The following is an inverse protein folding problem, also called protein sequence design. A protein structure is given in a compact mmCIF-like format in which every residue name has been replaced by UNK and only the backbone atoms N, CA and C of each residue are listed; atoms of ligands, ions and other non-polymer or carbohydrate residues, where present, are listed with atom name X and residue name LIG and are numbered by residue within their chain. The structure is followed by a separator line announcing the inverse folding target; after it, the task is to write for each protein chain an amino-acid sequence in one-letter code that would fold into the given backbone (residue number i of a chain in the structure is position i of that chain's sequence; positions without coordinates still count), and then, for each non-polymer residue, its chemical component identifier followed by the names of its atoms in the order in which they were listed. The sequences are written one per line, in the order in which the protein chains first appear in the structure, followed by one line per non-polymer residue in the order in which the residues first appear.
data_IF_533105880445
#
_entry.id   IF_533105880445
#
_cell.length_a   1.000
_cell.length_b   1.000
_cell.length_c   1.000
_cell.angle_alpha   90.00
_cell.angle_beta   90.00
_cell.angle_gamma   90.00
#
_symmetry.space_group_name_H-M   'P 1'
#
loop_
_entity.id
_entity.type
_entity.pdbx_description
1 polymer ?
2 water ?
#
# COMPACT_ATOMS: atom_id res chain seq x y z
N UNK A 1 -18.87 0.73 -8.07
CA UNK A 1 -17.91 0.75 -6.94
C UNK A 1 -18.10 -0.45 -6.00
N UNK A 2 -17.13 -1.36 -6.01
CA UNK A 2 -17.19 -2.54 -5.15
C UNK A 2 -17.18 -2.10 -3.69
N UNK A 3 -18.20 -2.50 -2.94
CA UNK A 3 -18.27 -2.12 -1.53
C UNK A 3 -17.51 -3.12 -0.66
N UNK A 4 -16.93 -2.62 0.43
CA UNK A 4 -16.15 -3.42 1.35
C UNK A 4 -16.90 -4.65 1.84
N UNK A 5 -18.15 -4.46 2.26
CA UNK A 5 -18.95 -5.57 2.76
C UNK A 5 -19.07 -6.71 1.77
N UNK A 6 -19.24 -6.37 0.50
CA UNK A 6 -19.36 -7.39 -0.53
C UNK A 6 -18.10 -8.24 -0.57
N UNK A 7 -16.95 -7.61 -0.80
CA UNK A 7 -15.68 -8.33 -0.86
C UNK A 7 -15.53 -9.17 0.41
N UNK A 8 -16.08 -8.65 1.51
CA UNK A 8 -16.04 -9.31 2.82
C UNK A 8 -16.96 -10.53 2.83
N UNK A 9 -18.24 -10.31 2.52
CA UNK A 9 -19.22 -11.39 2.50
C UNK A 9 -18.81 -12.45 1.47
N UNK A 10 -18.19 -12.00 0.38
CA UNK A 10 -17.75 -12.92 -0.66
C UNK A 10 -16.55 -13.71 -0.18
N UNK A 11 -15.76 -13.10 0.72
CA UNK A 11 -14.57 -13.78 1.24
C UNK A 11 -15.04 -14.86 2.21
N UNK A 12 -16.07 -14.53 2.98
CA UNK A 12 -16.64 -15.47 3.94
C UNK A 12 -17.18 -16.68 3.17
N UNK A 13 -18.15 -16.42 2.29
CA UNK A 13 -18.78 -17.47 1.49
C UNK A 13 -17.78 -18.30 0.68
N UNK A 14 -16.87 -17.62 0.00
CA UNK A 14 -15.88 -18.31 -0.83
C UNK A 14 -15.05 -19.30 -0.03
N UNK A 15 -14.77 -18.95 1.21
CA UNK A 15 -13.99 -19.81 2.11
C UNK A 15 -14.82 -20.99 2.56
N UNK A 16 -16.08 -20.69 2.90
CA UNK A 16 -17.03 -21.68 3.34
C UNK A 16 -17.05 -22.84 2.34
N UNK A 17 -17.47 -22.54 1.11
CA UNK A 17 -17.57 -23.53 0.05
C UNK A 17 -16.25 -24.23 -0.33
N UNK A 18 -15.13 -23.72 0.14
CA UNK A 18 -13.83 -24.33 -0.17
C UNK A 18 -13.59 -25.55 0.72
N UNK A 19 -14.11 -25.48 1.95
CA UNK A 19 -13.96 -26.53 2.95
C UNK A 19 -14.82 -27.76 2.68
N UNK A 20 -16.04 -27.52 2.17
CA UNK A 20 -16.97 -28.59 1.84
C UNK A 20 -16.53 -29.39 0.61
N UNK A 21 -15.23 -29.39 0.35
CA UNK A 21 -14.61 -30.13 -0.76
C UNK A 21 -13.41 -30.83 -0.13
N UNK A 22 -12.99 -31.97 -0.68
CA UNK A 22 -11.87 -32.70 -0.09
C UNK A 22 -10.65 -32.91 -1.00
N UNK A 23 -10.81 -33.76 -2.02
CA UNK A 23 -9.73 -34.02 -2.97
C UNK A 23 -10.35 -34.47 -4.28
N UNK A 24 -11.64 -34.81 -4.22
CA UNK A 24 -12.36 -35.24 -5.42
C UNK A 24 -12.95 -33.99 -6.09
N UNK A 25 -12.64 -33.81 -7.37
CA UNK A 25 -13.13 -32.67 -8.13
C UNK A 25 -12.85 -31.35 -7.44
N UNK A 26 -11.79 -31.31 -6.63
CA UNK A 26 -11.48 -30.07 -5.94
C UNK A 26 -9.98 -29.75 -5.92
N UNK A 27 -9.19 -30.58 -6.58
CA UNK A 27 -7.75 -30.34 -6.64
C UNK A 27 -7.56 -29.11 -7.51
N UNK A 28 -8.66 -28.58 -8.01
CA UNK A 28 -8.63 -27.40 -8.85
C UNK A 28 -9.64 -26.37 -8.39
N UNK A 29 -10.90 -26.75 -8.26
CA UNK A 29 -11.90 -25.79 -7.81
C UNK A 29 -11.44 -25.18 -6.49
N UNK A 30 -10.64 -25.93 -5.73
CA UNK A 30 -10.13 -25.44 -4.44
C UNK A 30 -8.84 -24.69 -4.67
N UNK A 31 -7.90 -25.34 -5.35
CA UNK A 31 -6.61 -24.72 -5.64
C UNK A 31 -6.89 -23.40 -6.35
N UNK A 32 -8.10 -23.26 -6.88
CA UNK A 32 -8.53 -22.06 -7.58
C UNK A 32 -9.19 -21.10 -6.58
N UNK A 33 -10.17 -21.60 -5.82
CA UNK A 33 -10.84 -20.76 -4.83
C UNK A 33 -9.82 -20.22 -3.84
N UNK A 34 -8.65 -20.83 -3.78
CA UNK A 34 -7.62 -20.37 -2.86
C UNK A 34 -7.00 -19.07 -3.34
N UNK A 35 -6.63 -19.02 -4.62
CA UNK A 35 -6.03 -17.83 -5.20
C UNK A 35 -6.84 -16.62 -4.76
N UNK A 36 -8.15 -16.69 -5.03
CA UNK A 36 -9.07 -15.61 -4.68
C UNK A 36 -9.11 -15.31 -3.20
N UNK A 37 -9.16 -16.35 -2.37
CA UNK A 37 -9.19 -16.19 -0.91
C UNK A 37 -7.98 -15.34 -0.56
N UNK A 38 -6.81 -15.88 -0.89
CA UNK A 38 -5.51 -15.24 -0.67
C UNK A 38 -5.53 -13.78 -1.10
N UNK A 39 -5.75 -13.55 -2.40
CA UNK A 39 -5.81 -12.21 -2.96
C UNK A 39 -6.74 -11.32 -2.13
N UNK A 40 -7.93 -11.83 -1.83
CA UNK A 40 -8.89 -11.06 -1.07
C UNK A 40 -8.40 -10.66 0.31
N UNK A 41 -7.78 -11.58 1.03
CA UNK A 41 -7.29 -11.23 2.37
C UNK A 41 -5.98 -10.46 2.36
N UNK A 42 -5.27 -10.50 1.24
CA UNK A 42 -4.01 -9.77 1.06
C UNK A 42 -4.15 -8.34 1.56
N UNK A 43 -3.07 -7.76 2.07
CA UNK A 43 -3.12 -6.39 2.56
C UNK A 43 -3.29 -5.42 1.40
N UNK A 44 -2.53 -5.64 0.34
CA UNK A 44 -2.61 -4.81 -0.85
C UNK A 44 -4.05 -4.71 -1.35
N UNK A 45 -4.67 -5.86 -1.59
CA UNK A 45 -6.03 -5.88 -2.05
C UNK A 45 -6.93 -5.02 -1.16
N UNK A 46 -6.88 -5.25 0.15
CA UNK A 46 -7.70 -4.50 1.08
C UNK A 46 -7.51 -2.98 0.92
N UNK A 47 -6.30 -2.55 0.61
CA UNK A 47 -6.01 -1.13 0.43
C UNK A 47 -6.64 -0.55 -0.84
N UNK A 48 -6.69 -1.36 -1.91
CA UNK A 48 -7.30 -0.96 -3.18
C UNK A 48 -8.81 -0.71 -3.04
N UNK A 49 -9.50 -1.63 -2.37
CA UNK A 49 -10.93 -1.48 -2.13
C UNK A 49 -11.22 -0.18 -1.40
N UNK A 50 -10.37 0.16 -0.44
CA UNK A 50 -10.53 1.39 0.35
C UNK A 50 -10.29 2.66 -0.49
N UNK A 51 -9.23 2.68 -1.28
CA UNK A 51 -8.94 3.83 -2.12
C UNK A 51 -10.12 4.00 -3.05
N UNK A 52 -10.40 2.93 -3.78
CA UNK A 52 -11.49 2.88 -4.74
C UNK A 52 -12.83 3.33 -4.16
N UNK A 53 -13.15 2.84 -2.97
CA UNK A 53 -14.42 3.21 -2.37
C UNK A 53 -14.48 4.63 -1.80
N UNK A 54 -13.39 5.08 -1.16
CA UNK A 54 -13.38 6.42 -0.57
C UNK A 54 -13.11 7.54 -1.56
N UNK A 55 -12.34 7.25 -2.59
CA UNK A 55 -12.02 8.22 -3.60
C UNK A 55 -12.69 7.91 -4.93
N UNK A 56 -13.73 7.10 -4.89
CA UNK A 56 -14.44 6.72 -6.11
C UNK A 56 -13.55 6.66 -7.34
N UNK A 57 -12.72 5.62 -7.39
CA UNK A 57 -11.81 5.42 -8.51
C UNK A 57 -12.47 4.52 -9.52
N UNK A 58 -12.37 4.90 -10.79
CA UNK A 58 -12.97 4.16 -11.89
C UNK A 58 -12.00 4.27 -13.05
N UNK A 59 -12.01 3.29 -13.95
CA UNK A 59 -11.12 3.36 -15.11
C UNK A 59 -11.60 4.52 -15.98
N UNK A 60 -12.86 4.88 -15.79
CA UNK A 60 -13.49 5.96 -16.52
C UNK A 60 -13.13 7.25 -15.81
N UNK A 61 -13.25 7.22 -14.50
CA UNK A 61 -12.98 8.36 -13.67
C UNK A 61 -11.48 8.65 -13.57
N UNK A 62 -10.70 7.59 -13.48
CA UNK A 62 -9.27 7.70 -13.36
C UNK A 62 -8.67 6.84 -14.46
N UNK A 63 -8.62 7.38 -15.70
CA UNK A 63 -8.07 6.64 -16.84
C UNK A 63 -6.57 6.37 -16.88
N UNK A 64 -5.81 6.99 -15.99
CA UNK A 64 -4.37 6.75 -16.00
C UNK A 64 -4.02 5.34 -15.56
N UNK A 65 -4.99 4.64 -14.98
CA UNK A 65 -4.78 3.27 -14.51
C UNK A 65 -4.57 2.29 -15.65
N UNK A 66 -5.18 2.59 -16.80
CA UNK A 66 -5.09 1.73 -17.97
C UNK A 66 -3.70 1.19 -18.29
N UNK A 67 -2.67 1.91 -17.89
CA UNK A 67 -1.31 1.48 -18.16
C UNK A 67 -0.96 0.20 -17.38
N UNK A 68 -1.74 -0.10 -16.34
CA UNK A 68 -1.51 -1.27 -15.50
C UNK A 68 -2.02 -2.59 -16.09
N UNK A 69 -2.77 -2.50 -17.18
CA UNK A 69 -3.32 -3.69 -17.84
C UNK A 69 -2.40 -4.17 -18.96
N UNK A 70 -1.12 -3.83 -18.82
CA UNK A 70 -0.12 -4.19 -19.81
C UNK A 70 1.20 -4.38 -19.06
N UNK A 71 2.11 -5.17 -19.64
CA UNK A 71 3.39 -5.40 -18.99
C UNK A 71 3.32 -6.64 -18.14
N UNK A 72 4.39 -6.95 -17.38
CA UNK A 72 4.50 -8.12 -16.50
C UNK A 72 3.42 -8.22 -15.41
N UNK A 73 2.51 -9.16 -15.60
CA UNK A 73 1.44 -9.34 -14.64
C UNK A 73 0.13 -8.73 -15.10
N UNK A 74 -0.17 -8.85 -16.39
CA UNK A 74 -1.38 -8.29 -16.96
C UNK A 74 -2.42 -9.41 -17.23
N UNK A 75 -2.36 -9.97 -18.44
CA UNK A 75 -3.30 -11.00 -18.83
C UNK A 75 -2.90 -12.31 -18.25
N UNK A 76 -2.15 -12.28 -17.14
CA UNK A 76 -1.71 -13.49 -16.44
C UNK A 76 -2.77 -14.62 -16.50
N UNK A 77 -3.94 -14.29 -17.06
CA UNK A 77 -5.02 -15.25 -17.27
C UNK A 77 -6.00 -15.16 -16.14
N UNK A 78 -5.58 -14.56 -15.04
CA UNK A 78 -6.41 -14.41 -13.85
C UNK A 78 -7.87 -14.02 -14.08
N UNK A 79 -8.15 -13.27 -15.14
CA UNK A 79 -9.53 -12.85 -15.39
C UNK A 79 -10.48 -14.04 -15.48
N UNK A 80 -10.09 -15.06 -16.24
CA UNK A 80 -10.92 -16.23 -16.40
C UNK A 80 -11.34 -16.82 -15.05
N UNK A 81 -10.36 -17.10 -14.19
CA UNK A 81 -10.62 -17.64 -12.85
C UNK A 81 -11.90 -17.11 -12.23
N UNK A 82 -11.84 -15.85 -11.81
CA UNK A 82 -12.97 -15.18 -11.18
C UNK A 82 -14.29 -15.38 -11.91
N UNK A 83 -14.24 -15.20 -13.23
CA UNK A 83 -15.42 -15.34 -14.06
C UNK A 83 -15.94 -16.78 -14.14
N UNK A 84 -15.02 -17.73 -14.30
CA UNK A 84 -15.40 -19.14 -14.37
C UNK A 84 -15.70 -19.74 -13.02
N UNK A 85 -15.86 -18.93 -11.98
CA UNK A 85 -16.15 -19.46 -10.64
C UNK A 85 -17.62 -19.67 -10.32
N UNK A 86 -18.45 -18.62 -10.43
CA UNK A 86 -19.87 -18.76 -10.12
C UNK A 86 -20.44 -20.01 -10.80
N UNK A 87 -19.78 -20.43 -11.87
CA UNK A 87 -20.18 -21.60 -12.62
C UNK A 87 -19.81 -22.89 -11.87
N UNK A 88 -18.55 -22.99 -11.47
CA UNK A 88 -18.08 -24.16 -10.76
C UNK A 88 -18.70 -24.34 -9.38
N UNK A 89 -18.95 -23.24 -8.69
CA UNK A 89 -19.53 -23.29 -7.35
C UNK A 89 -21.04 -23.47 -7.37
N UNK A 90 -21.67 -23.14 -8.50
CA UNK A 90 -23.12 -23.22 -8.66
C UNK A 90 -23.74 -24.55 -8.18
N UNK A 91 -23.12 -25.69 -8.52
CA UNK A 91 -23.65 -26.98 -8.08
C UNK A 91 -23.73 -27.09 -6.55
N UNK A 92 -22.62 -26.77 -5.90
CA UNK A 92 -22.47 -26.82 -4.44
C UNK A 92 -23.22 -25.77 -3.64
N UNK A 93 -23.58 -24.66 -4.30
CA UNK A 93 -24.32 -23.60 -3.63
C UNK A 93 -25.78 -24.01 -3.49
N UNK A 94 -26.28 -24.04 -2.27
CA UNK A 94 -27.66 -24.42 -2.01
C UNK A 94 -28.48 -23.22 -1.55
N UNK A 95 -28.14 -22.03 -2.03
CA UNK A 95 -28.86 -20.83 -1.66
C UNK A 95 -29.13 -19.88 -2.81
N UNK A 96 -30.42 -19.64 -3.06
CA UNK A 96 -30.89 -18.76 -4.11
C UNK A 96 -30.42 -17.32 -3.85
N UNK A 97 -29.78 -17.14 -2.69
CA UNK A 97 -29.29 -15.84 -2.29
C UNK A 97 -27.81 -15.68 -2.62
N UNK A 98 -27.02 -16.66 -2.22
CA UNK A 98 -25.59 -16.62 -2.46
C UNK A 98 -25.28 -16.80 -3.94
N UNK A 99 -25.96 -17.74 -4.57
CA UNK A 99 -25.73 -18.01 -6.00
C UNK A 99 -25.83 -16.74 -6.82
N UNK A 100 -26.91 -15.98 -6.63
CA UNK A 100 -27.09 -14.74 -7.35
C UNK A 100 -25.98 -13.75 -6.98
N UNK A 101 -25.63 -13.72 -5.69
CA UNK A 101 -24.58 -12.84 -5.19
C UNK A 101 -23.26 -13.16 -5.86
N UNK A 102 -22.91 -14.44 -5.91
CA UNK A 102 -21.65 -14.85 -6.51
C UNK A 102 -21.58 -14.48 -7.99
N UNK A 103 -22.64 -14.75 -8.74
CA UNK A 103 -22.62 -14.39 -10.15
C UNK A 103 -22.52 -12.87 -10.28
N UNK A 104 -22.99 -12.16 -9.26
CA UNK A 104 -22.95 -10.70 -9.26
C UNK A 104 -21.51 -10.20 -9.11
N UNK A 105 -20.83 -10.62 -8.05
CA UNK A 105 -19.44 -10.20 -7.82
C UNK A 105 -18.52 -10.66 -8.92
N UNK A 106 -18.47 -11.97 -9.13
CA UNK A 106 -17.61 -12.59 -10.14
C UNK A 106 -18.38 -12.92 -11.42
N UNK A 110 -16.11 -3.87 -12.49
CA UNK A 110 -15.40 -3.15 -11.43
C UNK A 110 -14.38 -4.04 -10.71
N UNK A 111 -14.88 -5.08 -10.03
CA UNK A 111 -14.03 -6.03 -9.30
C UNK A 111 -12.93 -6.70 -10.13
N UNK A 112 -13.26 -7.13 -11.34
CA UNK A 112 -12.27 -7.77 -12.21
C UNK A 112 -11.06 -6.86 -12.45
N UNK A 113 -11.35 -5.58 -12.69
CA UNK A 113 -10.32 -4.58 -12.92
C UNK A 113 -9.51 -4.46 -11.63
N UNK A 114 -10.21 -4.43 -10.51
CA UNK A 114 -9.57 -4.33 -9.21
C UNK A 114 -8.53 -5.43 -9.07
N UNK A 115 -8.97 -6.69 -9.20
CA UNK A 115 -8.10 -7.85 -9.06
C UNK A 115 -6.93 -7.88 -10.04
N UNK A 116 -7.13 -7.40 -11.27
CA UNK A 116 -6.04 -7.38 -12.25
C UNK A 116 -5.00 -6.37 -11.79
N UNK A 117 -5.47 -5.23 -11.28
CA UNK A 117 -4.58 -4.21 -10.78
C UNK A 117 -3.79 -4.78 -9.61
N UNK A 118 -4.44 -5.56 -8.76
CA UNK A 118 -3.76 -6.19 -7.63
C UNK A 118 -2.64 -7.11 -8.10
N UNK A 119 -2.91 -7.91 -9.13
CA UNK A 119 -1.91 -8.83 -9.66
C UNK A 119 -0.75 -8.10 -10.28
N UNK A 120 -1.00 -6.88 -10.76
CA UNK A 120 0.04 -6.09 -11.39
C UNK A 120 0.91 -5.43 -10.36
N UNK A 121 0.29 -4.87 -9.33
CA UNK A 121 1.03 -4.20 -8.28
C UNK A 121 1.80 -5.24 -7.49
N UNK A 122 1.15 -6.35 -7.19
CA UNK A 122 1.77 -7.43 -6.44
C UNK A 122 3.05 -7.90 -7.11
N UNK A 123 3.05 -7.85 -8.44
CA UNK A 123 4.21 -8.26 -9.22
C UNK A 123 5.37 -7.31 -8.95
N UNK A 124 5.11 -6.01 -8.92
CA UNK A 124 6.14 -5.01 -8.64
C UNK A 124 6.65 -5.14 -7.21
N UNK A 125 5.70 -5.16 -6.27
CA UNK A 125 6.00 -5.29 -4.86
C UNK A 125 6.98 -6.41 -4.54
N UNK A 126 6.96 -7.47 -5.33
CA UNK A 126 7.87 -8.57 -5.09
C UNK A 126 9.31 -8.15 -5.44
N UNK A 127 9.43 -7.07 -6.21
CA UNK A 127 10.74 -6.52 -6.59
C UNK A 127 11.08 -5.36 -5.65
N UNK A 128 10.29 -5.22 -4.60
CA UNK A 128 10.49 -4.17 -3.62
C UNK A 128 11.86 -4.25 -2.99
N UNK A 129 12.44 -3.09 -2.67
CA UNK A 129 13.76 -3.04 -2.04
C UNK A 129 13.54 -3.28 -0.56
N UNK A 130 14.59 -3.63 0.18
CA UNK A 130 14.45 -3.87 1.61
C UNK A 130 14.59 -2.59 2.45
N UNK A 131 13.66 -2.37 3.38
CA UNK A 131 13.73 -1.17 4.21
C UNK A 131 14.92 -1.18 5.19
N UNK A 132 15.52 -0.01 5.40
CA UNK A 132 16.66 0.12 6.32
C UNK A 132 16.24 -0.37 7.72
N UNK A 133 15.08 0.09 8.16
CA UNK A 133 14.53 -0.29 9.44
C UNK A 133 13.01 -0.20 9.38
N UNK A 134 12.36 -0.58 10.47
CA UNK A 134 10.91 -0.60 10.55
C UNK A 134 10.31 0.47 11.43
N UNK A 135 11.14 1.34 11.99
CA UNK A 135 10.59 2.39 12.82
C UNK A 135 11.20 3.74 12.55
N UNK A 136 10.94 4.31 11.38
CA UNK A 136 11.50 5.62 11.06
C UNK A 136 10.77 6.73 11.82
N UNK A 137 9.45 6.62 11.92
CA UNK A 137 8.65 7.59 12.62
C UNK A 137 9.13 7.69 14.08
N UNK A 138 9.36 6.54 14.72
CA UNK A 138 9.85 6.52 16.10
C UNK A 138 11.19 7.20 16.09
N UNK A 139 12.12 6.66 15.29
CA UNK A 139 13.46 7.20 15.14
C UNK A 139 13.43 8.73 15.06
N UNK A 140 12.71 9.25 14.07
CA UNK A 140 12.58 10.69 13.88
C UNK A 140 12.21 11.39 15.18
N UNK A 141 11.44 10.71 16.02
CA UNK A 141 11.01 11.25 17.30
C UNK A 141 12.08 11.19 18.39
N UNK A 142 12.86 10.12 18.39
CA UNK A 142 13.93 9.97 19.38
C UNK A 142 15.00 11.01 19.08
N UNK A 143 15.24 11.24 17.79
CA UNK A 143 16.23 12.20 17.34
C UNK A 143 15.77 13.62 17.65
N UNK A 144 14.51 13.93 17.37
CA UNK A 144 13.99 15.27 17.62
C UNK A 144 13.85 15.59 19.10
N UNK A 145 13.87 14.57 19.95
CA UNK A 145 13.78 14.76 21.39
C UNK A 145 15.16 15.20 21.81
N UNK A 146 16.14 14.46 21.34
CA UNK A 146 17.54 14.76 21.62
C UNK A 146 17.93 16.18 21.23
N UNK A 147 17.74 16.50 19.96
CA UNK A 147 18.10 17.82 19.44
C UNK A 147 17.58 19.01 20.22
N UNK A 148 16.33 18.97 20.66
CA UNK A 148 15.75 20.09 21.40
C UNK A 148 16.36 20.23 22.78
N UNK A 149 17.01 19.17 23.24
CA UNK A 149 17.67 19.16 24.54
C UNK A 149 19.12 19.58 24.34
N UNK A 150 19.34 20.47 23.40
CA UNK A 150 20.68 20.97 23.09
C UNK A 150 20.57 22.43 22.70
N UNK A 151 21.71 23.15 22.70
CA UNK A 151 21.74 24.56 22.33
C UNK A 151 21.21 24.70 20.91
N UNK A 152 20.28 25.62 20.70
CA UNK A 152 19.70 25.80 19.38
C UNK A 152 20.62 26.32 18.26
N UNK A 153 20.93 25.41 17.36
CA UNK A 153 21.75 25.66 16.20
C UNK A 153 20.72 26.05 15.13
N UNK A 154 21.15 26.68 14.05
CA UNK A 154 20.21 27.06 12.99
C UNK A 154 19.83 25.85 12.16
N UNK A 155 20.60 24.78 12.29
CA UNK A 155 20.32 23.54 11.57
C UNK A 155 19.37 22.75 12.45
N UNK A 156 19.55 22.86 13.76
CA UNK A 156 18.68 22.15 14.68
C UNK A 156 17.26 22.72 14.59
N UNK A 157 17.15 24.02 14.32
CA UNK A 157 15.85 24.68 14.20
C UNK A 157 15.15 24.32 12.91
N UNK A 158 15.92 24.29 11.84
CA UNK A 158 15.35 24.00 10.54
C UNK A 158 15.07 22.53 10.36
N UNK A 159 15.81 21.71 11.11
CA UNK A 159 15.60 20.28 11.02
C UNK A 159 14.37 19.89 11.85
N UNK A 160 14.32 20.35 13.10
CA UNK A 160 13.17 20.03 13.95
C UNK A 160 11.88 20.55 13.34
N UNK A 161 11.98 21.58 12.53
CA UNK A 161 10.79 22.11 11.89
C UNK A 161 10.35 21.17 10.76
N UNK A 162 11.31 20.64 10.03
CA UNK A 162 10.98 19.74 8.93
C UNK A 162 10.38 18.42 9.42
N UNK A 163 11.01 17.84 10.43
CA UNK A 163 10.53 16.57 10.94
C UNK A 163 9.11 16.66 11.44
N UNK A 164 8.64 17.89 11.69
CA UNK A 164 7.29 18.06 12.20
C UNK A 164 6.29 18.52 11.17
N UNK A 165 6.70 18.57 9.89
CA UNK A 165 5.78 18.96 8.82
C UNK A 165 4.89 17.76 8.58
N UNK A 166 3.62 18.00 8.21
CA UNK A 166 2.70 16.89 7.96
C UNK A 166 3.13 15.93 6.87
N UNK A 167 3.72 16.46 5.81
CA UNK A 167 4.14 15.64 4.70
C UNK A 167 5.28 14.73 5.06
N UNK A 168 6.26 15.25 5.81
CA UNK A 168 7.40 14.44 6.23
C UNK A 168 6.92 13.39 7.23
N UNK A 169 6.17 13.87 8.24
CA UNK A 169 5.61 12.99 9.24
C UNK A 169 4.82 11.83 8.57
N UNK A 170 4.17 12.12 7.45
CA UNK A 170 3.42 11.08 6.72
C UNK A 170 4.38 10.10 6.01
N UNK A 171 5.42 10.61 5.38
CA UNK A 171 6.38 9.76 4.67
C UNK A 171 6.91 8.72 5.61
N UNK A 172 7.30 9.19 6.81
CA UNK A 172 7.84 8.30 7.83
C UNK A 172 6.75 7.34 8.28
N UNK A 173 5.57 7.87 8.58
CA UNK A 173 4.45 7.01 8.98
C UNK A 173 4.13 5.97 7.89
N UNK A 174 3.94 6.40 6.66
CA UNK A 174 3.67 5.43 5.60
C UNK A 174 4.88 4.47 5.46
N UNK A 175 6.09 5.00 5.58
CA UNK A 175 7.30 4.19 5.48
C UNK A 175 7.21 2.96 6.35
N UNK A 176 6.91 3.18 7.63
CA UNK A 176 6.79 2.09 8.60
C UNK A 176 5.62 1.16 8.30
N UNK A 177 4.46 1.74 7.99
CA UNK A 177 3.28 0.94 7.66
C UNK A 177 3.61 -0.08 6.58
N UNK A 178 4.21 0.37 5.49
CA UNK A 178 4.57 -0.50 4.39
C UNK A 178 5.76 -1.38 4.74
N UNK A 179 6.69 -0.84 5.52
CA UNK A 179 7.87 -1.59 5.96
C UNK A 179 7.43 -2.78 6.80
N UNK A 180 6.53 -2.48 7.75
CA UNK A 180 5.97 -3.46 8.69
C UNK A 180 4.88 -4.38 8.16
N UNK A 181 4.44 -4.16 6.91
CA UNK A 181 3.39 -4.98 6.32
C UNK A 181 2.10 -4.92 7.12
N UNK A 182 1.74 -3.74 7.58
CA UNK A 182 0.55 -3.61 8.39
C UNK A 182 -0.42 -2.51 7.93
N UNK A 183 -1.21 -2.82 6.90
CA UNK A 183 -2.18 -1.86 6.36
C UNK A 183 -3.22 -1.42 7.40
N UNK A 184 -3.68 -0.18 7.26
CA UNK A 184 -4.64 0.39 8.19
C UNK A 184 -5.30 1.59 7.49
N UNK A 185 -6.61 1.51 7.24
CA UNK A 185 -7.34 2.59 6.60
C UNK A 185 -6.89 3.95 7.10
N UNK A 186 -6.55 4.04 8.39
CA UNK A 186 -6.11 5.31 8.96
C UNK A 186 -4.93 5.80 8.16
N UNK A 187 -4.04 4.87 7.84
CA UNK A 187 -2.85 5.20 7.08
C UNK A 187 -3.18 5.54 5.63
N UNK A 188 -4.38 5.22 5.19
CA UNK A 188 -4.78 5.54 3.82
C UNK A 188 -4.95 7.07 3.72
N UNK A 189 -5.64 7.65 4.70
CA UNK A 189 -5.92 9.08 4.73
C UNK A 189 -4.67 9.92 4.92
N UNK A 190 -3.60 9.30 5.40
CA UNK A 190 -2.35 10.00 5.59
C UNK A 190 -1.77 10.31 4.21
N UNK A 191 -2.32 9.63 3.21
CA UNK A 191 -1.87 9.84 1.85
C UNK A 191 -1.87 11.29 1.46
N UNK A 192 -3.04 11.94 1.44
CA UNK A 192 -3.12 13.35 1.09
C UNK A 192 -2.30 14.33 1.94
N UNK A 193 -1.71 13.87 3.03
CA UNK A 193 -0.91 14.75 3.90
C UNK A 193 0.48 14.92 3.34
N UNK A 194 0.90 13.96 2.55
CA UNK A 194 2.21 14.01 1.92
C UNK A 194 2.24 15.15 0.88
N UNK A 195 1.08 15.47 0.33
CA UNK A 195 0.96 16.56 -0.63
C UNK A 195 1.67 16.39 -1.96
N UNK A 196 2.03 17.54 -2.54
CA UNK A 196 2.71 17.59 -3.83
C UNK A 196 3.99 16.77 -3.77
N UNK A 197 4.13 15.78 -4.66
CA UNK A 197 5.33 14.95 -4.67
C UNK A 197 6.68 15.63 -4.81
N UNK A 198 6.74 16.73 -5.55
CA UNK A 198 8.02 17.42 -5.72
C UNK A 198 8.44 18.20 -4.46
N UNK A 199 7.49 18.82 -3.80
CA UNK A 199 7.82 19.54 -2.59
C UNK A 199 8.32 18.52 -1.58
N UNK A 200 7.66 17.38 -1.50
CA UNK A 200 8.07 16.35 -0.56
C UNK A 200 9.50 15.93 -0.82
N UNK A 201 9.80 15.57 -2.06
CA UNK A 201 11.14 15.14 -2.42
C UNK A 201 12.14 16.24 -2.16
N UNK A 202 11.68 17.48 -2.23
CA UNK A 202 12.57 18.59 -1.97
C UNK A 202 12.74 18.85 -0.48
N UNK A 203 11.68 18.66 0.30
CA UNK A 203 11.78 18.85 1.75
C UNK A 203 12.69 17.75 2.33
N UNK A 204 12.56 16.54 1.79
CA UNK A 204 13.34 15.41 2.25
C UNK A 204 14.81 15.58 1.93
N UNK A 205 15.14 16.08 0.75
CA UNK A 205 16.54 16.27 0.41
C UNK A 205 17.17 17.30 1.32
N UNK A 206 16.43 18.35 1.63
CA UNK A 206 16.93 19.39 2.51
C UNK A 206 17.13 18.82 3.91
N UNK A 207 16.27 17.87 4.28
CA UNK A 207 16.38 17.22 5.59
C UNK A 207 17.70 16.43 5.63
N UNK A 208 18.02 15.76 4.52
CA UNK A 208 19.25 14.97 4.40
C UNK A 208 20.46 15.88 4.49
N UNK A 209 20.38 17.06 3.87
CA UNK A 209 21.46 18.03 3.90
C UNK A 209 21.75 18.44 5.35
N UNK A 210 20.72 18.94 6.05
CA UNK A 210 20.87 19.36 7.45
C UNK A 210 21.33 18.19 8.33
N UNK A 211 20.99 16.98 7.91
CA UNK A 211 21.34 15.77 8.65
C UNK A 211 22.83 15.47 8.56
N UNK A 212 23.36 15.56 7.34
CA UNK A 212 24.77 15.30 7.08
C UNK A 212 25.59 16.39 7.70
N UNK A 213 25.10 17.61 7.60
CA UNK A 213 25.77 18.77 8.14
C UNK A 213 25.98 18.65 9.66
N UNK A 214 24.92 18.34 10.41
CA UNK A 214 25.04 18.21 11.86
C UNK A 214 26.02 17.13 12.27
N UNK A 215 26.18 16.13 11.42
CA UNK A 215 27.12 15.05 11.68
C UNK A 215 28.54 15.52 11.41
N UNK A 216 28.74 16.21 10.29
CA UNK A 216 30.06 16.72 9.92
C UNK A 216 30.66 17.65 10.97
N UNK A 217 29.81 18.39 11.66
CA UNK A 217 30.30 19.29 12.69
C UNK A 217 30.11 18.68 14.09
N UNK A 218 30.52 17.42 14.21
CA UNK A 218 30.42 16.67 15.46
C UNK A 218 30.06 17.42 16.73
N UNK A 219 28.78 17.58 16.98
CA UNK A 219 28.33 18.29 18.19
C UNK A 219 27.03 17.74 18.74
N UNK A 220 26.51 16.68 18.13
CA UNK A 220 25.26 16.11 18.59
C UNK A 220 25.47 14.83 19.40
N UNK A 221 26.01 13.76 18.78
CA UNK A 221 26.42 13.53 17.39
C UNK A 221 25.94 12.10 17.02
N UNK A 222 24.76 11.72 17.52
CA UNK A 222 24.12 10.41 17.32
C UNK A 222 24.34 9.66 16.03
N UNK A 223 23.94 8.39 16.12
CA UNK A 223 23.99 7.47 15.02
C UNK A 223 22.59 7.62 14.51
N UNK A 224 21.79 8.36 15.30
CA UNK A 224 20.40 8.61 14.95
C UNK A 224 20.31 9.45 13.68
N UNK A 225 21.14 10.50 13.62
CA UNK A 225 21.16 11.36 12.45
C UNK A 225 21.58 10.51 11.26
N UNK A 226 22.64 9.74 11.47
CA UNK A 226 23.14 8.85 10.44
C UNK A 226 22.03 7.89 9.98
N UNK A 227 21.42 7.22 10.94
CA UNK A 227 20.35 6.28 10.68
C UNK A 227 19.19 6.91 9.92
N UNK A 228 18.76 8.09 10.35
CA UNK A 228 17.66 8.75 9.67
C UNK A 228 18.10 9.15 8.28
N UNK A 229 19.36 9.58 8.17
CA UNK A 229 19.87 9.98 6.86
C UNK A 229 19.89 8.75 5.94
N UNK A 230 20.19 7.60 6.52
CA UNK A 230 20.21 6.37 5.75
C UNK A 230 18.81 5.88 5.37
N UNK A 231 17.82 6.11 6.24
CA UNK A 231 16.47 5.70 5.94
C UNK A 231 15.91 6.58 4.83
N UNK A 232 16.24 7.87 4.88
CA UNK A 232 15.76 8.83 3.88
C UNK A 232 16.41 8.66 2.50
N UNK A 233 17.63 8.13 2.49
CA UNK A 233 18.32 7.91 1.23
C UNK A 233 18.00 6.50 0.78
N UNK A 234 17.45 5.72 1.70
CA UNK A 234 17.06 4.34 1.47
C UNK A 234 16.40 4.15 0.11
N UNK A 235 16.83 3.15 -0.67
CA UNK A 235 16.21 2.97 -1.98
C UNK A 235 14.79 2.41 -1.86
N UNK A 236 14.43 2.00 -0.65
CA UNK A 236 13.09 1.48 -0.35
C UNK A 236 12.23 2.70 -0.06
N UNK A 237 12.78 3.64 0.70
CA UNK A 237 12.09 4.87 1.03
C UNK A 237 11.85 5.66 -0.26
N UNK A 238 12.83 5.60 -1.16
CA UNK A 238 12.75 6.28 -2.46
C UNK A 238 11.63 5.65 -3.26
N UNK A 239 11.54 4.32 -3.15
CA UNK A 239 10.52 3.56 -3.84
C UNK A 239 9.13 3.97 -3.36
N UNK A 240 8.98 4.19 -2.05
CA UNK A 240 7.70 4.60 -1.49
C UNK A 240 7.20 5.88 -2.10
N UNK A 241 8.12 6.82 -2.35
CA UNK A 241 7.77 8.11 -2.94
C UNK A 241 7.46 8.02 -4.43
N UNK A 242 8.09 7.07 -5.13
CA UNK A 242 7.82 6.92 -6.56
C UNK A 242 6.39 6.44 -6.69
N UNK A 243 6.08 5.40 -5.95
CA UNK A 243 4.75 4.84 -5.94
C UNK A 243 3.71 5.89 -5.53
N UNK A 244 4.13 6.89 -4.75
CA UNK A 244 3.22 7.95 -4.32
C UNK A 244 2.97 8.90 -5.46
N UNK A 245 4.03 9.20 -6.21
CA UNK A 245 3.96 10.10 -7.38
C UNK A 245 2.87 9.63 -8.33
N UNK A 246 2.88 8.33 -8.64
CA UNK A 246 1.91 7.73 -9.53
C UNK A 246 0.51 7.83 -8.96
N UNK A 247 0.34 7.49 -7.70
CA UNK A 247 -0.99 7.57 -7.10
C UNK A 247 -1.53 8.99 -7.11
N UNK A 248 -0.64 9.98 -6.93
CA UNK A 248 -1.02 11.38 -6.89
C UNK A 248 -1.51 11.90 -8.23
N UNK A 249 -1.10 11.21 -9.30
CA UNK A 249 -1.50 11.58 -10.65
C UNK A 249 -2.83 10.95 -11.04
N UNK A 250 -2.89 9.62 -10.89
CA UNK A 250 -4.08 8.89 -11.28
C UNK A 250 -5.31 9.17 -10.44
N UNK A 251 -5.13 9.61 -9.19
CA UNK A 251 -6.26 9.92 -8.31
C UNK A 251 -6.14 11.25 -7.55
N UNK A 252 -7.18 12.07 -7.59
CA UNK A 252 -7.15 13.35 -6.89
C UNK A 252 -7.27 13.08 -5.41
N UNK A 253 -6.18 13.31 -4.69
CA UNK A 253 -6.12 13.11 -3.24
C UNK A 253 -6.34 14.45 -2.54
N UNK A 254 -5.41 15.38 -2.76
CA UNK A 254 -5.46 16.71 -2.16
C UNK A 254 -6.60 17.54 -2.78
#
# INVERSE_FOLDING_TARGET
PVRKQDTQRALHLLEEYRSKLSQTEDRQLRSSIERVINIFQSNLFQALIDIQEFYEVTLLDNPKLEVLFQGPGSDTGLYELLAALPAQLQPHVDSQEDLTFLWDMFGEKSLHSLVKIHEKLHYYEKQSPVPILHGAAALADDLAEELQNKPLNSEIRELLKLLSKPNVKALLSVHDTVAQKNYDLEVLFQGPALGEPVRLERDICRAIELLEKLQRSGEVPPQKLQALQRVLQSEFCNAVREVYEHVYETVDIS
#
